data_IF_666548226032
#
_entry.id   IF_666548226032
#
_cell.length_a   1.000
_cell.length_b   1.000
_cell.length_c   1.000
_cell.angle_alpha   90.00
_cell.angle_beta   90.00
_cell.angle_gamma   90.00
#
_symmetry.space_group_name_H-M   'P 1'
#
loop_
_entity.id
_entity.type
_entity.pdbx_description
1 polymer ?
#
# COMPACT_ATOMS: atom_id res chain seq x y z
N UNK A 1 1.33 -0.79 -23.88
CA UNK A 1 1.72 -1.23 -22.70
C UNK A 1 1.61 -0.62 -21.66
N UNK A 2 1.11 -0.97 -20.41
CA UNK A 2 0.69 -0.14 -19.36
C UNK A 2 2.18 -0.40 -18.44
N UNK A 3 2.26 1.23 -18.36
CA UNK A 3 3.17 2.06 -17.28
C UNK A 3 2.54 2.69 -16.87
N UNK A 4 2.08 2.94 -15.79
CA UNK A 4 1.00 3.93 -14.99
C UNK A 4 1.35 3.63 -13.42
N UNK A 5 1.95 4.99 -13.16
CA UNK A 5 2.14 5.31 -11.56
C UNK A 5 1.17 5.61 -10.75
N UNK A 6 0.80 5.00 -9.51
CA UNK A 6 -0.09 5.06 -8.87
C UNK A 6 0.48 5.78 -7.39
N UNK A 7 -0.40 6.53 -6.46
CA UNK A 7 0.00 7.51 -5.13
C UNK A 7 -1.47 7.34 -4.79
N UNK A 8 -1.37 6.43 -3.38
CA UNK A 8 -2.70 6.67 -3.09
C UNK A 8 -2.44 7.39 -1.49
N UNK A 9 -3.38 7.62 -0.76
CA UNK A 9 -2.90 7.79 1.09
C UNK A 9 -3.52 6.57 1.48
N UNK A 10 -2.95 6.35 2.78
CA UNK A 10 -3.34 4.85 3.58
C UNK A 10 -3.32 5.33 4.82
N UNK A 11 -4.31 4.28 5.33
CA UNK A 11 -4.90 4.58 7.31
C UNK A 11 -4.15 3.30 7.77
N UNK A 12 -3.27 3.47 9.20
CA UNK A 12 -3.28 2.33 9.37
C UNK A 12 -3.75 2.21 10.29
N UNK A 13 -4.78 0.38 10.54
CA UNK A 13 -5.94 0.35 11.25
C UNK A 13 -5.67 0.02 12.76
N UNK A 14 -4.57 0.49 12.86
CA UNK A 14 -3.81 0.50 14.70
C UNK A 14 -3.62 2.30 15.10
N UNK A 15 -4.91 2.58 15.88
CA UNK A 15 -5.05 4.06 16.19
C UNK A 15 -3.60 4.22 17.46
N UNK A 16 -3.48 3.31 17.94
CA UNK A 16 -2.11 3.37 18.56
C UNK A 16 -0.93 3.35 18.17
N UNK A 17 -0.35 3.24 17.12
CA UNK A 17 1.14 3.49 16.10
C UNK A 17 1.17 4.32 15.96
N UNK A 18 2.36 5.36 16.06
CA UNK A 18 3.06 6.33 15.81
C UNK A 18 3.97 5.98 14.49
N UNK A 19 4.66 7.00 14.27
CA UNK A 19 5.24 6.67 12.67
C UNK A 19 4.95 5.79 11.82
N UNK A 20 3.71 5.89 11.41
CA UNK A 20 3.36 5.39 9.90
C UNK A 20 3.18 5.89 9.24
N UNK A 21 3.78 5.40 7.88
CA UNK A 21 3.00 5.47 6.44
C UNK A 21 1.96 6.23 6.54
N UNK A 22 1.45 7.39 5.56
CA UNK A 22 0.53 7.97 5.38
C UNK A 22 -0.20 8.15 3.94
N UNK A 23 1.14 7.78 3.01
CA UNK A 23 0.50 7.12 1.58
C UNK A 23 1.51 6.32 1.19
N UNK A 24 1.67 5.89 0.07
CA UNK A 24 2.25 5.03 -0.68
C UNK A 24 1.91 5.27 -2.63
N UNK A 25 3.23 4.97 -3.09
CA UNK A 25 3.45 5.07 -4.27
C UNK A 25 4.13 3.70 -5.33
N UNK A 26 3.16 3.53 -5.88
CA UNK A 26 4.39 2.53 -7.12
C UNK A 26 3.76 2.78 -8.48
N UNK A 27 4.92 2.12 -9.34
CA UNK A 27 4.73 1.65 -10.84
C UNK A 27 4.23 0.55 -10.95
N UNK A 28 2.90 0.33 -12.03
CA UNK A 28 2.57 -0.83 -12.41
C UNK A 28 3.03 -0.74 -13.56
N UNK A 29 4.26 -1.44 -14.08
CA UNK A 29 4.39 -2.33 -15.17
C UNK A 29 3.59 -3.27 -15.90
N UNK A 30 4.10 -3.41 -17.11
CA UNK A 30 3.31 -4.85 -17.83
C UNK A 30 3.40 -6.01 -17.16
N UNK A 31 4.50 -6.13 -16.87
CA UNK A 31 4.85 -7.77 -15.94
C UNK A 31 3.58 -7.66 -14.41
N UNK A 32 3.98 -6.65 -13.80
CA UNK A 32 3.15 -6.53 -12.63
C UNK A 32 1.65 -6.58 -12.88
N UNK A 33 1.60 -5.75 -14.08
CA UNK A 33 -0.08 -5.74 -14.61
C UNK A 33 -0.37 -7.11 -14.74
N UNK A 34 0.43 -7.84 -15.35
CA UNK A 34 0.03 -9.13 -16.36
C UNK A 34 0.01 -10.23 -14.78
N UNK A 35 0.61 -10.22 -14.00
CA UNK A 35 0.70 -10.76 -12.64
C UNK A 35 -0.20 -10.74 -11.81
N UNK A 36 -0.57 -9.52 -11.55
CA UNK A 36 -1.81 -9.07 -10.89
C UNK A 36 -3.62 -10.05 -11.82
N UNK A 37 -3.19 -9.59 -13.04
CA UNK A 37 -4.73 -10.30 -14.10
C UNK A 37 -4.70 -11.49 -13.54
N UNK A 38 -3.37 -12.16 -13.95
CA UNK A 38 -3.64 -13.63 -13.87
C UNK A 38 -3.88 -14.22 -12.64
N UNK A 39 -3.33 -13.62 -11.26
CA UNK A 39 -3.75 -13.96 -9.82
C UNK A 39 -5.15 -13.64 -9.58
N UNK A 40 -5.93 -12.22 -10.20
CA UNK A 40 -7.03 -11.88 -10.37
C UNK A 40 -8.00 -13.31 -10.88
N UNK A 41 -7.79 -14.36 -12.30
CA UNK A 41 -8.24 -14.96 -12.54
C UNK A 41 -8.14 -16.17 -11.79
N UNK A 42 -7.39 -16.55 -11.46
CA UNK A 42 -7.28 -17.47 -10.56
C UNK A 42 -7.75 -17.86 -9.57
N UNK A 43 -8.15 -16.40 -8.64
CA UNK A 43 -8.87 -16.32 -7.28
C UNK A 43 -10.38 -16.06 -8.04
N UNK A 44 -10.94 -15.85 -9.39
CA UNK A 44 -12.06 -15.95 -9.70
C UNK A 44 -12.20 -17.35 -10.34
N UNK A 45 -11.56 -18.40 -10.95
CA UNK A 45 -12.11 -19.44 -11.55
C UNK A 45 -11.69 -20.85 -10.40
N UNK A 46 -11.37 -20.68 -9.19
CA UNK A 46 -10.83 -21.39 -7.66
C UNK A 46 -12.27 -20.87 -7.19
N UNK A 47 -12.52 -19.78 -6.91
CA UNK A 47 -13.53 -18.99 -5.93
C UNK A 47 -13.20 -19.27 -4.93
N UNK A 48 -11.84 -18.60 -5.19
CA UNK A 48 -11.26 -17.84 -3.39
C UNK A 48 -11.41 -16.73 -3.44
N UNK A 49 -11.30 -16.15 -2.17
CA UNK A 49 -11.21 -15.11 -1.57
C UNK A 49 -10.66 -14.05 -1.98
N UNK A 50 -9.18 -14.23 -1.97
CA UNK A 50 -7.89 -13.34 -2.48
C UNK A 50 -6.90 -14.15 -2.36
N UNK A 51 -5.65 -13.94 -3.03
CA UNK A 51 -4.50 -14.85 -2.66
C UNK A 51 -3.28 -13.52 -3.08
N UNK A 52 -2.41 -13.83 -2.68
CA UNK A 52 -1.13 -12.44 -2.44
C UNK A 52 -0.05 -13.13 -2.36
N UNK A 53 0.96 -11.91 -2.77
CA UNK A 53 2.41 -11.70 -3.13
C UNK A 53 3.02 -11.01 -2.09
N UNK A 54 4.12 -11.06 -2.07
CA UNK A 54 5.37 -10.00 -1.36
C UNK A 54 5.40 -9.03 -2.38
N UNK A 55 5.46 -8.05 -1.89
CA UNK A 55 6.02 -6.97 -3.43
C UNK A 55 6.66 -5.48 -2.48
N UNK A 56 8.22 -5.44 -2.69
CA UNK A 56 8.86 -4.42 -2.75
C UNK A 56 9.47 -3.14 -3.05
N UNK A 57 8.63 -2.97 -4.28
CA UNK A 57 8.92 -2.01 -5.16
C UNK A 57 8.02 -0.81 -5.10
N UNK A 58 6.90 -1.41 -3.63
CA UNK A 58 6.57 0.20 -3.18
C UNK A 58 7.07 1.06 -2.41
N UNK A 59 6.94 2.58 -2.92
CA UNK A 59 7.43 3.73 -1.96
C UNK A 59 6.49 4.01 -0.56
N UNK A 60 6.47 3.77 0.45
CA UNK A 60 5.68 3.78 1.26
C UNK A 60 6.42 5.21 1.40
N UNK A 61 5.52 6.21 2.41
CA UNK A 61 5.61 7.24 2.33
C UNK A 61 5.19 8.31 3.69
N UNK A 62 6.18 9.38 4.61
CA UNK A 62 5.08 9.97 5.64
C UNK A 62 4.30 10.76 5.02
N UNK A 63 4.62 11.12 3.90
CA UNK A 63 3.85 12.18 2.96
C UNK A 63 2.24 11.92 2.84
N UNK A 64 1.70 12.99 3.61
CA UNK A 64 0.36 13.20 3.94
C UNK A 64 -0.48 13.57 2.94
N UNK A 65 -1.97 13.73 2.80
CA UNK A 65 -2.58 13.66 1.54
C UNK A 65 -2.69 15.57 0.98
N UNK A 66 -2.18 16.48 2.28
CA UNK A 66 -2.62 17.79 1.77
C UNK A 66 -1.36 18.08 1.26
N UNK A 67 0.25 17.54 1.29
CA UNK A 67 1.29 17.30 -0.05
C UNK A 67 1.30 17.08 -1.02
N UNK A 68 0.46 16.08 -0.57
CA UNK A 68 0.28 15.05 -2.45
C UNK A 68 -0.69 15.89 -3.15
N UNK A 69 -2.13 16.80 -2.63
CA UNK A 69 -2.78 17.63 -3.14
C UNK A 69 -2.29 18.63 -3.82
N UNK A 70 -1.24 18.95 -2.65
CA UNK A 70 -0.56 20.80 -3.27
C UNK A 70 0.29 20.27 -4.77
N UNK A 71 1.05 19.03 -4.90
CA UNK A 71 1.85 18.48 -5.41
C UNK A 71 1.04 18.47 -7.20
N UNK A 72 0.03 17.54 -6.84
CA UNK A 72 -0.86 16.90 -7.92
C UNK A 72 -1.55 18.49 -8.49
N UNK A 73 -2.01 19.11 -7.52
CA UNK A 73 -2.69 20.67 -8.18
C UNK A 73 -1.71 21.52 -8.68
N UNK A 74 -0.42 21.27 -9.03
CA UNK A 74 0.36 22.19 -9.65
C UNK A 74 -0.17 21.80 -11.14
N UNK A 75 -0.19 22.58 -12.30
CA UNK A 75 -0.13 22.62 -13.73
C UNK A 75 1.09 21.89 -14.22
N UNK A 76 2.41 21.90 -13.90
CA UNK A 76 3.36 21.05 -14.09
C UNK A 76 3.43 19.47 -14.61
N UNK A 77 2.19 19.55 -13.01
CA UNK A 77 2.13 18.04 -12.55
C UNK A 77 1.19 17.10 -13.56
N UNK A 78 -0.45 18.40 -13.80
CA UNK A 78 -1.52 17.81 -14.63
C UNK A 78 -1.06 17.65 -16.26
N UNK A 79 -0.11 18.36 -16.90
CA UNK A 79 0.61 18.54 -17.57
C UNK A 79 1.37 17.65 -18.07
N UNK A 80 2.39 16.89 -17.80
CA UNK A 80 3.42 16.08 -17.48
C UNK A 80 3.34 14.48 -17.80
N UNK A 81 4.10 13.77 -17.78
CA UNK A 81 3.71 12.51 -18.40
C UNK A 81 4.16 11.66 -17.08
N UNK A 82 3.53 10.40 -17.01
CA UNK A 82 4.04 9.58 -15.80
C UNK A 82 5.39 9.35 -15.22
N UNK A 83 6.41 9.63 -15.74
CA UNK A 83 7.76 9.64 -15.67
C UNK A 83 8.09 10.60 -14.43
N UNK A 84 7.49 12.12 -15.15
CA UNK A 84 7.94 13.51 -14.86
C UNK A 84 6.56 12.99 -13.49
N UNK A 85 5.71 12.75 -13.64
CA UNK A 85 4.66 12.92 -12.77
C UNK A 85 5.52 12.05 -11.58
N UNK A 86 5.54 10.59 -11.70
CA UNK A 86 6.94 10.22 -10.63
C UNK A 86 7.88 10.37 -9.88
N UNK A 87 8.76 11.37 -10.81
CA UNK A 87 9.93 11.98 -10.08
C UNK A 87 9.64 13.32 -9.11
N UNK A 88 8.20 13.71 -9.58
CA UNK A 88 7.99 14.95 -8.75
C UNK A 88 7.19 14.55 -7.49
N UNK A 89 6.64 13.43 -7.85
CA UNK A 89 6.42 12.79 -6.26
C UNK A 89 7.54 12.14 -5.43
N UNK A 90 8.16 11.93 -5.99
CA UNK A 90 9.58 10.67 -5.64
C UNK A 90 10.29 12.17 -5.09
N UNK A 91 10.42 13.34 -5.19
CA UNK A 91 11.60 14.50 -4.62
C UNK A 91 10.62 14.60 -3.20
N UNK A 92 9.53 14.59 -3.26
CA UNK A 92 8.94 14.99 -2.18
C UNK A 92 8.25 14.02 -1.12
N UNK A 93 8.66 12.58 -1.36
CA UNK A 93 7.73 11.51 -0.74
C UNK A 93 8.88 11.23 -0.05
N UNK A 94 9.37 11.13 1.50
CA UNK A 94 9.71 10.77 2.46
C UNK A 94 9.55 9.37 2.59
N UNK A 95 10.83 8.28 2.27
CA UNK A 95 10.51 7.46 2.43
C UNK A 95 10.07 6.42 3.75
N UNK A 96 9.18 5.99 4.32
CA UNK A 96 8.76 5.31 5.46
C UNK A 96 9.48 3.74 5.08
N UNK A 97 10.09 3.41 6.45
CA UNK A 97 10.04 2.05 6.15
C UNK A 97 8.92 1.14 6.86
N UNK A 98 9.06 0.00 5.94
CA UNK A 98 7.53 -0.63 6.32
C UNK A 98 8.67 -2.27 5.87
N UNK A 99 7.78 -3.73 6.83
CA UNK A 99 7.81 -4.99 6.74
C UNK A 99 6.67 -5.71 6.25
N UNK A 100 7.17 -6.67 5.39
CA UNK A 100 6.19 -7.82 4.87
C UNK A 100 5.02 -6.84 3.86
N UNK A 101 5.65 -6.03 2.81
CA UNK A 101 4.43 -5.38 2.18
C UNK A 101 4.07 -6.68 0.84
N UNK A 102 3.11 -6.28 0.75
CA UNK A 102 2.05 -7.80 0.05
C UNK A 102 1.50 -6.94 -0.56
N UNK A 103 1.25 -7.45 -2.06
CA UNK A 103 -0.07 -7.06 -2.76
C UNK A 103 -0.86 -8.30 -2.51
N UNK A 104 -1.98 -8.08 -2.14
CA UNK A 104 -3.10 -8.86 -2.22
C UNK A 104 -4.31 -8.79 -3.48
N UNK A 105 -4.44 -9.85 -4.29
CA UNK A 105 -5.22 -9.97 -5.27
C UNK A 105 -6.75 -10.49 -5.40
N UNK A 106 -7.28 -9.97 -5.30
CA UNK A 106 -9.04 -10.63 -5.60
C UNK A 106 -9.67 -10.68 -6.78
N UNK A 107 -11.03 -11.18 -6.80
CA UNK A 107 -11.86 -11.43 -8.15
C UNK A 107 -11.48 -10.31 -9.00
N UNK A 108 -12.09 -8.69 -8.55
CA UNK A 108 -12.19 -7.60 -9.52
C UNK A 108 -11.14 -6.42 -8.69
N UNK A 109 -10.26 -6.66 -8.03
CA UNK A 109 -9.56 -5.69 -6.92
C UNK A 109 -8.30 -6.32 -7.18
N UNK A 110 -7.27 -5.29 -6.55
CA UNK A 110 -6.36 -5.64 -5.78
C UNK A 110 -6.34 -4.53 -4.46
N UNK A 111 -5.25 -4.89 -3.58
CA UNK A 111 -4.95 -4.18 -2.56
C UNK A 111 -3.71 -4.22 -1.60
N UNK A 112 -2.81 -3.07 -1.26
CA UNK A 112 -1.05 -2.97 -0.29
C UNK A 112 -1.77 -3.29 0.76
N UNK A 113 -0.79 -3.99 1.13
CA UNK A 113 -0.62 -3.86 2.56
C UNK A 113 0.90 -4.16 3.21
N UNK A 114 1.37 -3.23 4.11
CA UNK A 114 2.66 -3.91 4.69
C UNK A 114 2.68 -3.69 6.02
N UNK A 115 3.63 -3.68 7.43
CA UNK A 115 3.23 -3.54 8.27
C UNK A 115 4.66 -2.24 9.25
N UNK A 116 4.22 -1.36 9.72
CA UNK A 116 4.99 -0.51 10.22
C UNK A 116 6.21 -0.93 10.85
N UNK A 117 7.56 -0.15 10.93
CA UNK A 117 8.61 -0.85 11.53
C UNK A 117 8.57 -0.73 13.41
N UNK A 118 7.62 -0.20 13.52
CA UNK A 118 7.94 0.60 14.68
C UNK A 118 6.73 0.48 15.87
N UNK A 119 5.67 -0.72 15.20
CA UNK A 119 4.86 -1.15 16.26
C UNK A 119 5.03 -1.76 17.34
N UNK A 120 6.40 -1.28 18.32
CA UNK A 120 6.72 -1.33 19.14
C UNK A 120 7.91 -0.89 19.71
N UNK A 121 8.15 0.24 21.51
CA UNK A 121 8.60 0.30 22.16
C UNK A 121 7.95 0.60 23.48
N UNK A 122 6.60 1.59 23.15
CA UNK A 122 5.92 2.34 24.25
C UNK A 122 4.62 1.17 24.16
N UNK A 123 4.95 -0.09 23.90
CA UNK A 123 4.22 -1.14 24.88
C UNK A 123 5.43 -1.84 25.81
N UNK A 124 6.14 -1.38 26.11
CA UNK A 124 6.59 -1.16 27.87
C UNK A 124 5.70 -1.60 28.76
N UNK A 125 5.01 -2.54 29.25
CA UNK A 125 4.53 -2.89 30.27
C UNK A 125 3.92 -1.92 31.21
N UNK A 126 2.46 -1.43 30.88
CA UNK A 126 1.92 -1.94 32.52
C UNK A 126 1.67 -3.14 32.53
N UNK A 127 2.93 -3.86 33.47
CA UNK A 127 2.69 -4.93 34.06
C UNK A 127 1.17 -5.56 34.33
N UNK A 128 0.51 -5.99 33.92
CA UNK A 128 -1.10 -6.94 34.88
C UNK A 128 -1.62 -7.83 33.23
N UNK A 129 -1.10 -9.17 33.10
CA UNK A 129 -2.29 -10.42 32.36
C UNK A 129 -1.54 -10.18 31.30
N UNK A 130 -0.74 -11.69 30.89
CA UNK A 130 -1.35 -12.97 30.81
C UNK A 130 0.00 -13.87 31.17
N UNK A 131 0.28 -14.26 32.29
CA UNK A 131 0.85 -15.72 32.14
C UNK A 131 -0.62 -16.90 32.11
N UNK A 132 -0.15 -17.23 30.85
CA UNK A 132 -0.63 -18.60 30.39
C UNK A 132 -1.02 -18.13 28.40
N UNK A 133 -0.73 -18.79 27.85
CA UNK A 133 -1.05 -19.48 26.72
C UNK A 133 -1.85 -18.26 25.52
N UNK A 134 -1.41 -17.60 24.73
CA UNK A 134 -1.99 -17.02 23.33
C UNK A 134 -2.12 -15.71 23.33
N UNK A 135 -0.99 -15.38 23.18
CA UNK A 135 -1.01 -13.26 22.36
C UNK A 135 -0.67 -13.60 20.71
N UNK A 136 -2.29 -13.77 20.15
CA UNK A 136 -2.30 -14.20 18.71
C UNK A 136 -1.41 -12.90 17.96
N UNK A 137 -0.12 -13.05 17.06
CA UNK A 137 0.28 -12.56 16.39
C UNK A 137 -0.74 -11.51 15.39
N UNK A 138 -1.03 -10.39 15.70
CA UNK A 138 -2.02 -9.38 15.13
C UNK A 138 -1.13 -8.52 14.25
N UNK A 139 -1.42 -9.80 13.18
CA UNK A 139 -0.89 -9.34 12.06
C UNK A 139 -1.55 -7.93 11.80
N UNK A 140 -0.52 -6.52 11.24
CA UNK A 140 -1.01 -5.76 10.99
C UNK A 140 -1.28 -5.63 9.91
N UNK A 141 -2.68 -4.56 9.16
CA UNK A 141 -2.66 -4.52 7.57
C UNK A 141 -3.54 -3.36 7.28
N UNK A 142 -2.95 -2.83 6.37
CA UNK A 142 -3.25 -1.58 5.80
C UNK A 142 -4.54 -2.39 5.00
N UNK A 143 -5.69 -1.58 4.58
CA UNK A 143 -6.31 -2.34 3.70
C UNK A 143 -6.76 -0.77 2.30
N UNK A 144 -6.46 -0.93 1.28
CA UNK A 144 -6.79 -0.20 -0.01
C UNK A 144 -8.53 -0.63 -0.39
N UNK A 145 -9.43 0.30 -0.39
CA UNK A 145 -10.60 0.50 -1.79
C UNK A 145 -9.92 1.09 -2.68
N UNK A 146 -9.31 0.41 -3.81
CA UNK A 146 -9.18 1.29 -5.15
C UNK A 146 -10.49 0.96 -5.86
N UNK A 147 -11.43 1.63 -5.58
CA UNK A 147 -12.83 1.58 -6.71
C UNK A 147 -12.44 2.28 -7.30
N UNK A 148 -12.24 1.46 -8.27
CA UNK A 148 -12.30 1.81 -10.07
C UNK A 148 -12.31 0.38 -10.96
N UNK A 149 -12.48 0.26 -12.03
CA UNK A 149 -12.23 -0.87 -12.95
C UNK A 149 -11.73 -0.30 -13.62
N UNK A 150 -10.11 -0.73 -13.15
CA UNK A 150 -8.66 -0.88 -14.19
C UNK A 150 -8.95 -1.72 -15.25
N UNK A 151 -10.17 -2.17 -15.59
CA UNK A 151 -10.43 -3.10 -16.52
C UNK A 151 -11.86 -2.67 -17.49
N UNK A 152 -11.97 -1.76 -17.78
CA UNK A 152 -13.08 -1.08 -18.68
C UNK A 152 -12.39 -1.46 -19.99
N UNK A 153 -12.75 -1.99 -21.42
CA UNK A 153 -12.07 -3.03 -22.13
C UNK A 153 -11.12 -1.54 -23.07
#
# INVERSE_FOLDING_TARGET
MTNKFIVSTVVCINDFASDVPQSVSLRIDTMLEQRIRKLATYVKKNDLQLTEFYFYDANWSFCGEDEIQEITDQDEYKHSDSTRQEAMLREVMPSARTECPVIRVMKDSFQLSALPRHCGDDMTLKEGANKRGNSSRLTQSFHFFMFEPFFLP
#
